data_IF_904103314976
#
_entry.id   IF_904103314976
#
_cell.length_a   1.000
_cell.length_b   1.000
_cell.length_c   1.000
_cell.angle_alpha   90.00
_cell.angle_beta   90.00
_cell.angle_gamma   90.00
#
_symmetry.space_group_name_H-M   'P 1'
#
loop_
_entity.id
_entity.type
_entity.pdbx_description
1 polymer ?
#
# COMPACT_ATOMS: atom_id res chain seq x y z
N UNK A 1 21.48 -2.92 -6.44
CA UNK A 1 20.68 -2.50 -8.07
C UNK A 1 21.61 -2.23 -8.37
N UNK A 2 22.86 -1.44 -8.48
CA UNK A 2 23.72 -1.13 -9.57
C UNK A 2 24.57 -2.04 -9.65
N UNK A 3 24.81 -3.27 -8.99
CA UNK A 3 25.32 -4.64 -9.56
C UNK A 3 24.37 -5.59 -10.44
N UNK A 4 23.03 -5.49 -9.98
CA UNK A 4 22.42 -6.41 -10.35
C UNK A 4 21.13 -5.44 -10.91
N UNK A 5 20.90 -4.82 -12.07
CA UNK A 5 19.73 -3.66 -12.68
C UNK A 5 19.08 -5.31 -12.98
N UNK A 6 18.73 -5.76 -13.64
CA UNK A 6 17.67 -7.08 -13.83
C UNK A 6 16.37 -6.94 -12.84
N UNK A 7 16.73 -6.70 -10.83
CA UNK A 7 15.60 -6.35 -10.68
C UNK A 7 15.02 -5.16 -9.82
N UNK A 8 15.40 -4.19 -10.98
CA UNK A 8 14.97 -2.76 -10.52
C UNK A 8 13.57 -2.96 -11.03
N UNK A 9 13.18 -3.63 -11.75
CA UNK A 9 11.79 -3.24 -12.56
C UNK A 9 10.78 -3.73 -11.01
N UNK A 10 10.94 -5.04 -10.30
CA UNK A 10 10.15 -5.60 -9.01
C UNK A 10 10.61 -4.51 -8.12
N UNK A 11 11.59 -3.86 -7.84
CA UNK A 11 12.09 -3.28 -7.03
C UNK A 11 11.55 -1.69 -7.22
N UNK A 12 11.39 -1.38 -8.30
CA UNK A 12 10.68 0.35 -8.69
C UNK A 12 9.11 0.05 -8.23
N UNK A 13 8.36 -1.23 -8.39
CA UNK A 13 6.83 -1.66 -7.57
C UNK A 13 6.60 -0.96 -6.09
N UNK A 14 7.68 -1.68 -5.33
CA UNK A 14 8.09 -1.44 -4.22
C UNK A 14 8.23 -0.55 -3.49
N UNK A 15 9.69 0.39 -4.09
CA UNK A 15 10.05 1.30 -3.65
C UNK A 15 9.99 2.80 -4.32
N UNK A 16 9.44 3.87 -3.60
CA UNK A 16 9.39 5.04 -4.20
C UNK A 16 10.82 6.32 -3.75
N UNK A 17 10.87 6.86 -4.66
CA UNK A 17 12.28 7.76 -4.45
C UNK A 17 12.27 8.44 -3.13
N UNK A 18 11.56 9.02 -2.55
CA UNK A 18 11.18 9.59 -1.21
C UNK A 18 11.07 8.49 0.09
N UNK A 19 11.35 7.12 -0.14
CA UNK A 19 12.25 5.93 0.83
C UNK A 19 13.57 6.15 1.10
N UNK A 20 13.90 6.84 0.48
CA UNK A 20 15.52 7.32 0.43
C UNK A 20 16.07 8.43 1.44
N UNK A 21 16.41 8.41 2.69
CA UNK A 21 16.53 9.16 3.54
C UNK A 21 18.05 10.01 3.40
N UNK A 22 18.89 9.54 2.70
CA UNK A 22 19.82 9.97 1.94
C UNK A 22 19.70 10.39 0.32
N UNK A 23 19.73 11.57 0.38
CA UNK A 23 19.43 12.51 -1.25
C UNK A 23 20.29 12.16 -2.36
N UNK A 24 21.54 11.90 -1.96
CA UNK A 24 22.62 11.15 -2.66
C UNK A 24 21.83 9.80 -3.96
N UNK A 25 21.33 8.74 -2.28
CA UNK A 25 20.71 7.23 -2.69
C UNK A 25 19.43 7.68 -3.45
N UNK A 26 18.31 8.62 -2.96
CA UNK A 26 17.24 9.31 -3.74
C UNK A 26 17.57 9.68 -5.28
N UNK A 27 18.79 10.36 -5.32
CA UNK A 27 18.79 10.73 -6.60
C UNK A 27 19.53 9.48 -7.81
N UNK A 28 20.31 8.92 -7.31
CA UNK A 28 20.84 7.76 -8.04
C UNK A 28 19.78 6.90 -8.30
N UNK A 29 19.32 6.53 -7.56
CA UNK A 29 17.63 5.46 -7.53
C UNK A 29 16.73 6.26 -9.08
N UNK A 30 16.53 7.80 -8.84
CA UNK A 30 15.56 8.59 -9.89
C UNK A 30 16.09 8.04 -11.17
N UNK A 31 17.46 8.14 -11.22
CA UNK A 31 18.04 8.28 -12.27
C UNK A 31 18.46 6.91 -13.16
N UNK A 32 18.37 5.57 -12.19
CA UNK A 32 18.29 4.36 -12.24
C UNK A 32 16.71 4.60 -13.14
N UNK A 33 15.35 4.92 -12.88
CA UNK A 33 14.43 4.48 -13.14
C UNK A 33 14.30 5.12 -14.22
N UNK A 34 14.97 6.46 -14.66
CA UNK A 34 14.53 7.00 -15.45
C UNK A 34 15.36 6.40 -17.04
N UNK A 35 16.00 5.64 -16.46
CA UNK A 35 17.09 4.97 -17.27
C UNK A 35 16.42 3.35 -18.09
N UNK A 36 16.12 2.89 -16.67
CA UNK A 36 14.48 2.11 -16.98
C UNK A 36 13.35 2.22 -17.66
N UNK A 37 13.02 3.35 -17.70
CA UNK A 37 11.75 3.47 -18.29
C UNK A 37 12.15 3.84 -20.03
N UNK A 38 13.44 4.42 -20.16
CA UNK A 38 13.99 4.59 -21.39
C UNK A 38 14.94 3.36 -22.12
N UNK A 39 14.73 2.50 -21.35
CA UNK A 39 15.19 0.81 -21.72
C UNK A 39 16.48 0.73 -21.86
N UNK A 40 17.30 1.73 -21.22
CA UNK A 40 18.99 1.85 -21.31
C UNK A 40 19.64 0.89 -20.21
N UNK A 41 20.67 0.65 -20.76
CA UNK A 41 21.26 -0.49 -19.70
C UNK A 41 21.78 0.10 -18.66
N UNK A 42 21.64 -0.01 -17.49
CA UNK A 42 21.83 -0.14 -15.88
C UNK A 42 23.38 -0.34 -15.64
N UNK A 43 24.38 0.20 -15.63
CA UNK A 43 25.47 -0.23 -14.68
C UNK A 43 26.23 1.15 -14.47
N UNK A 44 27.58 0.74 -13.66
CA UNK A 44 28.20 2.15 -12.76
C UNK A 44 28.65 2.69 -14.05
N UNK A 45 29.01 2.52 -14.98
CA UNK A 45 29.94 3.50 -16.37
C UNK A 45 28.26 4.29 -16.82
N UNK A 46 27.32 3.82 -17.39
CA UNK A 46 26.40 4.15 -17.78
C UNK A 46 25.21 5.18 -16.17
N UNK A 47 25.68 5.20 -15.62
CA UNK A 47 25.39 6.00 -14.09
C UNK A 47 26.50 7.19 -14.18
N UNK A 48 27.68 6.63 -14.06
CA UNK A 48 28.33 7.49 -14.39
C UNK A 48 28.85 9.19 -15.18
N UNK A 49 28.12 8.20 -16.69
CA UNK A 49 28.14 9.60 -17.42
C UNK A 49 27.37 10.61 -17.75
N UNK A 50 26.13 9.91 -16.62
CA UNK A 50 24.40 11.01 -16.72
C UNK A 50 24.75 12.34 -15.78
N UNK A 51 24.16 13.50 -16.65
CA UNK A 51 24.58 14.94 -16.55
C UNK A 51 24.36 14.77 -15.06
N UNK A 52 23.33 14.38 -14.50
CA UNK A 52 22.88 14.51 -13.06
C UNK A 52 23.78 14.25 -12.00
N UNK A 53 24.49 12.70 -12.56
CA UNK A 53 25.52 12.62 -11.49
C UNK A 53 26.66 12.93 -11.80
N UNK A 54 27.12 14.14 -12.40
CA UNK A 54 28.71 14.68 -13.08
C UNK A 54 28.88 15.13 -11.35
N UNK A 55 30.46 14.93 -11.15
CA UNK A 55 30.77 15.26 -10.30
C UNK A 55 31.75 14.22 -9.55
N UNK A 56 33.00 15.02 -8.83
CA UNK A 56 34.02 14.02 -8.66
C UNK A 56 33.56 13.05 -7.22
N UNK A 57 32.82 14.13 -6.58
CA UNK A 57 32.41 13.28 -5.41
C UNK A 57 31.12 12.22 -5.52
N UNK A 58 30.36 12.64 -6.54
CA UNK A 58 29.21 11.88 -6.57
C UNK A 58 29.89 10.59 -7.63
N UNK A 59 30.59 10.67 -8.17
CA UNK A 59 31.70 9.43 -8.74
C UNK A 59 32.56 8.70 -7.78
N UNK A 60 33.07 9.09 -6.58
CA UNK A 60 33.80 8.58 -5.50
C UNK A 60 32.53 8.09 -4.76
N UNK A 61 31.21 8.88 -4.19
CA UNK A 61 30.02 8.38 -3.95
C UNK A 61 29.96 6.98 -4.56
N UNK A 62 29.68 6.38 -5.60
CA UNK A 62 28.96 5.74 -6.61
C UNK A 62 30.05 4.27 -6.54
N UNK A 63 31.43 4.87 -6.20
CA UNK A 63 31.94 3.59 -5.81
C UNK A 63 32.31 3.15 -4.82
N UNK A 64 32.53 4.05 -3.56
CA UNK A 64 31.86 3.27 -2.43
C UNK A 64 30.98 2.53 -2.24
N UNK A 65 29.53 3.14 -2.61
CA UNK A 65 28.36 2.03 -2.71
C UNK A 65 28.50 0.54 -3.34
N UNK A 66 29.29 0.62 -4.64
CA UNK A 66 29.43 -0.69 -5.09
C UNK A 66 30.62 -1.38 -4.57
N UNK A 67 31.41 -0.84 -4.08
CA UNK A 67 32.16 -1.57 -3.18
C UNK A 67 32.00 -2.13 -1.95
N UNK A 68 30.83 -1.39 -1.27
CA UNK A 68 29.90 -1.54 0.00
C UNK A 68 29.46 -3.41 0.51
N UNK A 69 29.30 -3.78 -1.06
CA UNK A 69 28.00 -4.75 -1.40
C UNK A 69 28.86 -5.72 -1.57
N UNK A 70 28.72 -6.97 -1.09
CA UNK A 70 29.24 -8.51 -2.19
C UNK A 70 28.69 -8.94 -2.77
N UNK A 71 27.24 -9.08 -2.88
CA UNK A 71 26.56 -9.33 -3.82
C UNK A 71 25.05 -8.74 -3.76
N UNK A 72 24.52 -8.78 -4.78
CA UNK A 72 23.01 -8.60 -4.60
C UNK A 72 21.82 -9.68 -4.05
N UNK A 73 22.54 -10.41 -3.29
CA UNK A 73 21.57 -11.57 -2.97
C UNK A 73 20.00 -10.81 -1.77
N UNK A 74 19.21 -10.87 -1.54
CA UNK A 74 18.41 -10.53 -1.10
C UNK A 74 18.14 -8.90 -1.50
N UNK A 75 18.08 -7.99 -2.70
CA UNK A 75 17.64 -6.73 -3.26
C UNK A 75 16.44 -6.72 -2.80
N UNK A 76 14.82 -7.52 -3.21
CA UNK A 76 14.01 -7.44 -2.82
C UNK A 76 13.30 -7.47 -1.01
N UNK A 77 14.32 -8.24 -0.37
CA UNK A 77 13.82 -8.16 1.28
C UNK A 77 14.75 -6.55 1.26
N UNK A 78 15.37 -5.99 0.98
CA UNK A 78 15.89 -4.67 1.57
C UNK A 78 15.07 -3.50 0.85
N UNK A 79 14.50 -3.61 -0.48
CA UNK A 79 13.43 -3.07 -1.03
C UNK A 79 12.21 -3.24 0.44
N UNK A 80 11.38 -3.54 1.03
CA UNK A 80 10.44 -4.01 1.73
C UNK A 80 11.25 -3.54 2.77
N UNK A 81 12.40 -4.06 3.91
CA UNK A 81 12.85 -2.60 4.39
C UNK A 81 12.96 -1.26 4.56
N UNK A 82 13.18 -0.96 3.32
CA UNK A 82 13.39 0.72 3.18
C UNK A 82 11.68 0.97 2.96
N UNK A 83 10.74 0.60 2.15
CA UNK A 83 9.64 0.59 2.23
C UNK A 83 8.81 1.11 3.46
N UNK A 84 8.98 -0.23 4.74
CA UNK A 84 8.55 -0.14 6.06
C UNK A 84 9.06 1.15 6.52
N UNK A 85 10.50 1.13 6.24
CA UNK A 85 10.92 2.31 7.04
C UNK A 85 10.54 4.01 6.59
N UNK A 86 10.57 3.82 4.91
CA UNK A 86 9.88 5.35 4.98
C UNK A 86 8.03 5.45 5.66
N UNK A 87 7.39 4.38 5.54
CA UNK A 87 6.11 4.44 6.37
C UNK A 87 6.23 4.54 7.92
N UNK A 88 7.29 4.42 8.73
CA UNK A 88 7.25 4.53 9.55
C UNK A 88 7.84 6.03 10.03
N UNK A 89 8.79 6.62 9.06
CA UNK A 89 9.27 7.83 9.13
C UNK A 89 8.13 8.82 9.39
N UNK A 90 7.45 8.64 8.16
CA UNK A 90 6.07 9.79 7.59
C UNK A 90 5.29 9.69 8.72
N UNK A 91 4.77 8.11 9.18
CA UNK A 91 4.24 8.11 10.68
C UNK A 91 4.42 8.71 11.45
N UNK A 92 5.66 8.83 12.15
CA UNK A 92 6.00 10.02 12.82
C UNK A 92 6.15 11.52 12.56
N UNK A 93 6.16 11.90 11.56
CA UNK A 93 6.47 13.26 10.72
C UNK A 93 4.79 13.83 10.64
N UNK A 94 3.67 13.11 10.47
CA UNK A 94 2.33 12.84 10.74
C UNK A 94 2.05 13.07 12.07
N UNK A 95 2.54 12.35 12.56
CA UNK A 95 2.32 12.81 14.22
C UNK A 95 2.87 14.02 14.70
N UNK A 96 4.08 14.79 14.62
CA UNK A 96 4.07 15.82 14.52
C UNK A 96 3.81 17.09 14.10
N UNK A 97 3.02 16.89 12.25
CA UNK A 97 2.68 17.99 11.72
C UNK A 97 1.16 18.02 12.88
N UNK A 98 0.39 16.70 13.32
CA UNK A 98 -1.11 16.20 13.67
C UNK A 98 -1.00 17.32 14.65
N UNK A 99 0.06 17.21 15.68
CA UNK A 99 -0.13 18.09 16.90
C UNK A 99 0.15 19.27 16.54
N UNK A 100 0.80 20.32 15.94
CA UNK A 100 1.43 21.50 15.65
C UNK A 100 0.04 22.42 14.70
N UNK A 101 -0.54 21.11 13.79
CA UNK A 101 -1.87 21.65 13.00
C UNK A 101 -2.97 21.60 13.91
N UNK A 102 -3.16 20.85 14.92
CA UNK A 102 -4.15 20.84 15.92
C UNK A 102 -4.59 22.09 16.92
N UNK A 103 -3.37 22.68 17.06
CA UNK A 103 -3.02 23.85 18.32
C UNK A 103 -3.47 25.24 16.89
N UNK A 104 -2.85 25.35 15.49
CA UNK A 104 -2.82 26.06 14.62
C UNK A 104 -4.41 26.35 13.73
N UNK A 105 -5.20 25.20 13.87
CA UNK A 105 -6.26 25.05 12.57
C UNK A 105 -6.90 24.23 12.99
N UNK A 106 -7.55 23.92 14.40
CA UNK A 106 -8.57 23.03 14.56
C UNK A 106 -9.71 22.70 13.99
N UNK A 107 -10.46 23.78 12.62
CA UNK A 107 -11.14 23.69 11.90
C UNK A 107 -10.66 22.65 11.05
N UNK A 108 -9.42 22.58 10.46
CA UNK A 108 -8.81 21.93 8.72
C UNK A 108 -8.18 20.65 9.53
N UNK A 109 -8.01 20.54 10.35
CA UNK A 109 -6.98 19.57 10.98
C UNK A 109 -7.61 18.02 10.73
N UNK A 110 -8.57 18.05 10.69
CA UNK A 110 -9.38 16.39 11.03
C UNK A 110 -9.12 15.88 9.28
N UNK A 111 -10.15 16.94 8.59
CA UNK A 111 -9.73 16.88 7.15
C UNK A 111 -8.52 16.54 6.64
N UNK A 112 -7.49 17.29 7.05
CA UNK A 112 -6.33 16.95 6.76
C UNK A 112 -5.50 15.85 7.10
N UNK A 113 -5.64 15.39 7.72
CA UNK A 113 -5.57 14.46 8.74
C UNK A 113 -5.71 12.95 8.33
N UNK A 114 -7.08 12.66 8.42
CA UNK A 114 -8.03 11.71 7.16
C UNK A 114 -6.92 11.41 5.95
N UNK A 115 -7.10 12.69 4.85
CA UNK A 115 -6.54 12.42 3.82
C UNK A 115 -5.12 11.92 3.91
N UNK A 116 -4.13 12.68 4.97
CA UNK A 116 -2.44 12.01 4.95
C UNK A 116 -2.17 10.23 5.68
N UNK A 117 -3.18 10.32 6.12
CA UNK A 117 -3.71 8.51 6.77
C UNK A 117 -3.90 8.18 5.73
N UNK A 118 -5.18 8.40 5.48
CA UNK A 118 -5.21 7.15 3.94
C UNK A 118 -4.10 7.18 3.04
N UNK A 119 -3.52 8.49 2.45
CA UNK A 119 -1.98 8.00 1.60
C UNK A 119 -1.56 7.49 2.11
N UNK A 120 -0.34 7.29 3.72
CA UNK A 120 0.06 6.78 4.31
C UNK A 120 -0.67 5.21 4.12
N UNK A 121 -1.77 4.85 4.51
CA UNK A 121 -2.26 3.21 4.38
C UNK A 121 -2.01 3.34 2.99
N UNK A 122 -2.43 3.52 2.03
CA UNK A 122 -2.45 3.14 0.31
C UNK A 122 -0.98 2.79 0.59
N UNK A 123 -0.25 3.24 0.60
CA UNK A 123 1.26 2.68 0.20
C UNK A 123 1.79 1.40 1.54
N UNK A 124 1.16 1.31 2.43
CA UNK A 124 1.67 0.67 3.63
C UNK A 124 0.99 -1.07 2.75
N UNK A 125 -0.03 -0.55 1.78
CA UNK A 125 -0.89 -1.88 1.10
C UNK A 125 0.11 -2.19 0.30
N UNK A 126 0.72 -1.33 -0.85
CA UNK A 126 1.79 -1.43 -2.02
C UNK A 126 2.95 -2.08 -1.56
N UNK A 127 3.17 -2.45 -0.42
CA UNK A 127 4.63 -2.88 -0.40
C UNK A 127 4.40 -4.06 0.39
N UNK A 128 3.19 -4.77 0.55
CA UNK A 128 2.84 -5.70 1.13
C UNK A 128 2.14 -6.98 0.79
N UNK A 129 1.60 -6.45 -0.58
CA UNK A 129 0.30 -7.53 -0.99
C UNK A 129 0.41 -7.77 -2.56
N UNK A 130 1.35 -8.44 -2.80
CA UNK A 130 2.10 -9.34 -3.66
C UNK A 130 1.52 -10.88 -2.61
N UNK A 131 0.62 -11.10 -2.23
CA UNK A 131 -0.05 -11.93 -2.52
C UNK A 131 0.03 -13.36 -3.37
N UNK A 132 0.65 -14.23 -3.13
CA UNK A 132 0.51 -14.90 -4.40
C UNK A 132 -0.94 -15.71 -4.75
N UNK A 133 -1.45 -15.79 -6.19
CA UNK A 133 -2.56 -15.99 -6.46
C UNK A 133 -2.72 -17.25 -5.99
N UNK A 134 -2.55 -18.45 -5.68
CA UNK A 134 -2.58 -19.72 -4.69
C UNK A 134 -3.03 -19.60 -3.43
N UNK A 135 -2.54 -18.47 -3.18
CA UNK A 135 -2.97 -18.52 -1.33
C UNK A 135 -4.19 -17.51 -1.03
N UNK A 136 -4.69 -16.67 -2.28
CA UNK A 136 -5.93 -15.25 -2.54
C UNK A 136 -6.92 -17.18 -2.53
N UNK A 137 -6.78 -17.51 -3.92
CA UNK A 137 -7.69 -19.07 -4.03
C UNK A 137 -8.21 -19.28 -2.83
N UNK A 138 -6.41 -20.36 -2.39
CA UNK A 138 -6.81 -21.38 -1.06
C UNK A 138 -8.08 -20.54 -0.13
N UNK A 139 -7.78 -19.26 0.39
CA UNK A 139 -8.52 -18.65 1.66
C UNK A 139 -9.99 -18.15 0.67
N UNK A 140 -10.18 -18.37 -0.25
CA UNK A 140 -11.41 -17.83 -0.82
C UNK A 140 -12.04 -19.24 -0.76
N UNK A 141 -11.85 -20.18 -1.21
CA UNK A 141 -11.83 -21.60 -0.79
C UNK A 141 -12.68 -21.98 0.62
N UNK A 142 -11.60 -22.00 1.41
CA UNK A 142 -11.97 -22.16 2.93
C UNK A 142 -12.86 -20.75 3.47
N UNK A 143 -12.86 -19.77 2.84
CA UNK A 143 -14.11 -19.14 2.89
C UNK A 143 -15.45 -19.60 2.52
N UNK A 144 -15.35 -20.23 1.57
CA UNK A 144 -16.67 -20.99 0.70
C UNK A 144 -17.32 -22.00 1.43
N UNK A 145 -15.99 -23.05 1.94
CA UNK A 145 -16.67 -23.90 2.96
C UNK A 145 -17.15 -23.80 3.76
N UNK A 146 -16.59 -22.75 4.45
CA UNK A 146 -17.50 -22.47 6.00
C UNK A 146 -18.70 -21.71 5.47
N UNK A 147 -18.68 -20.99 4.91
CA UNK A 147 -20.49 -20.27 4.26
C UNK A 147 -20.92 -21.74 3.85
N UNK A 148 -20.84 -22.49 3.40
CA UNK A 148 -21.69 -23.62 3.39
C UNK A 148 -21.52 -24.71 4.56
N UNK A 149 -20.74 -24.59 5.31
CA UNK A 149 -20.82 -25.11 6.43
C UNK A 149 -22.22 -24.23 7.47
N UNK A 150 -21.83 -23.20 7.46
CA UNK A 150 -22.87 -22.34 8.36
C UNK A 150 -24.57 -22.55 7.72
N UNK A 151 -24.40 -22.74 6.34
CA UNK A 151 -25.65 -22.71 5.82
C UNK A 151 -26.74 -24.06 6.02
N UNK A 152 -25.70 -25.06 5.97
CA UNK A 152 -26.00 -25.85 6.42
C UNK A 152 -26.48 -26.41 8.08
N UNK A 153 -25.92 -25.52 9.00
CA UNK A 153 -26.16 -26.00 10.41
C UNK A 153 -27.11 -24.11 10.89
N UNK A 154 -27.61 -23.82 9.80
CA UNK A 154 -28.61 -22.55 10.05
C UNK A 154 -28.29 -21.72 10.69
N UNK A 155 -27.05 -21.47 10.67
CA UNK A 155 -26.22 -20.09 11.36
C UNK A 155 -26.84 -18.64 9.86
N UNK A 156 -26.59 -17.76 10.58
CA UNK A 156 -26.64 -16.58 9.89
C UNK A 156 -24.87 -16.22 9.70
N UNK A 157 -24.54 -16.30 8.55
CA UNK A 157 -23.28 -16.19 8.15
C UNK A 157 -22.72 -14.70 8.09
N UNK A 158 -23.57 -13.77 8.40
CA UNK A 158 -23.74 -12.18 8.35
C UNK A 158 -23.82 -11.88 9.67
N UNK A 159 -24.12 -10.11 9.78
CA UNK A 159 -24.90 -9.70 11.08
C UNK A 159 -25.95 -9.59 10.97
N UNK A 160 -26.75 -10.74 11.99
CA UNK A 160 -28.08 -11.12 12.37
C UNK A 160 -28.95 -9.78 12.49
N UNK A 161 -29.55 -9.60 11.22
CA UNK A 161 -31.14 -9.13 11.34
C UNK A 161 -31.84 -9.03 12.53
N UNK A 162 -32.14 -9.89 13.18
CA UNK A 162 -33.02 -10.30 14.33
C UNK A 162 -34.46 -11.20 14.28
N UNK A 163 -34.66 -10.86 12.95
CA UNK A 163 -35.17 -11.17 12.01
C UNK A 163 -35.30 -12.54 11.15
N UNK A 164 -35.20 -13.80 11.88
CA UNK A 164 -35.18 -15.35 11.26
C UNK A 164 -35.24 -15.24 9.91
N UNK A 165 -36.60 -14.81 9.37
CA UNK A 165 -36.67 -15.61 7.88
C UNK A 165 -36.46 -14.14 6.72
N UNK A 166 -36.10 -13.29 7.32
CA UNK A 166 -35.49 -12.43 6.53
C UNK A 166 -33.57 -13.17 6.59
N UNK A 167 -32.84 -13.07 7.60
CA UNK A 167 -31.91 -13.91 8.00
C UNK A 167 -31.43 -15.41 6.90
N UNK A 168 -32.22 -16.04 7.62
CA UNK A 168 -32.82 -16.94 6.22
C UNK A 168 -32.17 -16.88 4.88
N UNK A 169 -33.19 -16.29 4.42
CA UNK A 169 -33.43 -15.60 2.72
C UNK A 169 -31.64 -14.66 2.12
N UNK A 170 -31.39 -13.62 3.31
CA UNK A 170 -30.25 -12.72 2.64
C UNK A 170 -28.73 -13.72 3.02
N UNK A 171 -28.60 -14.47 4.85
CA UNK A 171 -27.52 -14.88 5.21
C UNK A 171 -27.35 -14.14 6.10
N UNK A 172 -27.45 -12.68 6.61
CA UNK A 172 -27.17 -11.65 7.28
C UNK A 172 -26.73 -10.23 6.46
N UNK A 173 -26.74 -9.19 7.06
CA UNK A 173 -25.98 -8.49 6.54
C UNK A 173 -24.44 -8.20 6.63
N UNK A 174 -23.54 -8.00 5.36
CA UNK A 174 -22.73 -7.71 4.92
C UNK A 174 -21.42 -6.92 4.87
N UNK A 175 -20.38 -6.45 4.90
CA UNK A 175 -19.51 -5.69 5.31
C UNK A 175 -19.53 -5.15 3.59
N UNK A 176 -19.51 -3.77 3.23
CA UNK A 176 -19.37 -3.30 1.90
C UNK A 176 -21.01 -3.31 1.09
N UNK A 177 -22.18 -3.90 1.79
CA UNK A 177 -23.21 -3.95 0.94
C UNK A 177 -24.09 -2.36 1.62
N UNK A 178 -24.52 -1.73 1.09
CA UNK A 178 -25.11 -1.08 1.05
C UNK A 178 -26.84 -1.73 1.48
N UNK A 179 -27.45 -1.41 2.39
CA UNK A 179 -28.67 -2.00 2.62
C UNK A 179 -30.03 -1.05 2.95
N UNK A 180 -30.78 -0.97 1.81
CA UNK A 180 -32.12 0.24 1.83
C UNK A 180 -33.10 -0.82 2.35
N UNK A 181 -33.49 -0.37 3.78
CA UNK A 181 -34.99 -0.98 4.03
C UNK A 181 -36.10 0.56 3.22
N UNK A 182 -37.54 0.10 2.87
CA UNK A 182 -38.76 0.83 2.34
C UNK A 182 -39.59 0.57 2.73
N UNK A 183 -40.41 0.92 3.44
CA UNK A 183 -42.16 0.03 3.92
C UNK A 183 -43.30 1.36 2.95
N UNK A 184 -43.98 0.72 2.42
CA UNK A 184 -44.97 1.07 1.53
C UNK A 184 -46.36 1.49 2.48
N UNK A 185 -46.33 2.49 3.50
CA UNK A 185 -47.45 2.33 4.41
C UNK A 185 -48.93 3.09 3.27
N UNK A 186 -49.97 1.56 3.26
CA UNK A 186 -50.84 2.43 2.46
C UNK A 186 -51.76 2.76 3.89
N UNK A 187 -51.66 4.66 3.66
CA UNK A 187 -52.84 5.28 4.57
C UNK A 187 -54.31 4.68 3.69
N UNK A 188 -54.64 4.13 4.47
CA UNK A 188 -55.88 3.91 4.65
C UNK A 188 -56.56 5.33 4.78
N UNK A 189 -56.85 5.71 3.80
CA UNK A 189 -57.99 6.89 4.56
C UNK A 189 -59.46 6.72 4.92
N UNK A 190 -59.43 6.29 6.04
CA UNK A 190 -61.04 6.14 6.13
C UNK A 190 -62.14 7.33 5.90
N UNK A 191 -62.64 7.40 4.80
CA UNK A 191 -63.50 8.19 4.67
C UNK A 191 -64.52 7.90 5.65
N UNK A 192 -65.15 8.98 6.74
CA UNK A 192 -66.36 8.89 7.12
C UNK A 192 -67.27 9.92 6.67
#
# INVERSE_FOLDING_TARGET
LVLESDQLPDVAEIVEISAFHTPNNGKIYGVMLSMLERGNKIDLYTLADRPELKGREMLRYLSELTNAVDSGVNVLDHARQLANTEIRRRMCLFGYELSARAVSDPDGVVDWATSEITAIADRAVRSDDITPLSDVVRATLDDLERRQQARQEGECIGISTGLQRLDALTGGWRGGQLVVSVSYTHLRAHET
#
